data_IF_351983306585
#
_entry.id   IF_351983306585
#
_cell.length_a   1.000
_cell.length_b   1.000
_cell.length_c   1.000
_cell.angle_alpha   90.00
_cell.angle_beta   90.00
_cell.angle_gamma   90.00
#
_symmetry.space_group_name_H-M   'P 1'
#
loop_
_entity.id
_entity.type
_entity.pdbx_description
1 polymer ?
#
# COMPACT_ATOMS: atom_id res chain seq x y z
N UNK A 1 -3.24 -3.93 11.72
CA UNK A 1 -4.21 -2.85 11.49
C UNK A 1 -4.91 -3.01 13.44
N UNK A 2 -5.36 -4.41 13.86
CA UNK A 2 -5.95 -4.51 14.63
C UNK A 2 -5.23 -4.08 16.30
N UNK A 3 -3.95 -3.98 16.25
CA UNK A 3 -3.82 -3.34 17.59
C UNK A 3 -3.81 -2.04 17.48
N UNK A 4 -4.00 -0.69 16.61
CA UNK A 4 -4.42 0.71 16.82
C UNK A 4 -5.85 0.41 16.28
N UNK A 5 -6.62 -0.02 15.48
CA UNK A 5 -7.97 -0.18 15.31
C UNK A 5 -8.64 -1.12 15.91
N UNK A 6 -8.75 -1.79 17.07
CA UNK A 6 -9.24 -2.92 17.31
C UNK A 6 -10.43 -3.68 16.71
N UNK A 7 -11.37 -2.10 16.61
CA UNK A 7 -12.92 -2.48 15.82
C UNK A 7 -13.08 -2.77 14.03
N UNK A 8 -11.51 -2.80 13.99
CA UNK A 8 -11.70 -2.46 12.59
C UNK A 8 -12.07 -4.51 11.75
N UNK A 9 -12.52 -3.70 10.67
CA UNK A 9 -13.07 -4.96 9.88
C UNK A 9 -12.10 -5.10 8.57
N UNK A 10 -11.61 -6.23 7.91
CA UNK A 10 -11.23 -6.25 6.79
C UNK A 10 -12.12 -6.55 5.63
N UNK A 11 -12.08 -5.99 4.66
CA UNK A 11 -13.08 -5.89 3.25
C UNK A 11 -12.35 -6.93 2.45
N UNK A 12 -11.13 -6.68 2.28
CA UNK A 12 -10.49 -7.57 0.82
C UNK A 12 -8.96 -6.27 0.96
N UNK A 13 -8.65 -7.20 -0.93
CA UNK A 13 -7.31 -6.41 -1.26
C UNK A 13 -8.06 -5.35 -1.99
N UNK A 14 -7.43 -4.25 -1.78
CA UNK A 14 -7.74 -3.00 -2.84
C UNK A 14 -6.21 -2.64 -3.69
N UNK A 15 -6.81 -1.96 -4.78
CA UNK A 15 -5.69 -1.75 -6.28
C UNK A 15 -5.63 -0.31 -5.99
N UNK A 16 -4.76 0.65 -5.34
CA UNK A 16 -5.21 2.29 -6.21
C UNK A 16 -4.37 2.04 -7.87
N UNK A 17 -4.62 2.36 -8.75
CA UNK A 17 -4.35 2.31 -10.08
C UNK A 17 -3.51 3.35 -10.07
N UNK A 18 -2.30 3.31 -11.29
CA UNK A 18 -1.50 3.87 -11.91
C UNK A 18 -2.39 5.53 -11.82
N UNK A 19 -1.99 6.39 -11.77
CA UNK A 19 0.03 6.69 -11.62
C UNK A 19 0.09 7.03 -9.87
N UNK A 20 -0.26 6.34 -9.35
CA UNK A 20 0.33 5.86 -8.22
C UNK A 20 1.33 4.76 -7.54
N UNK A 21 1.97 5.36 -7.06
CA UNK A 21 2.63 4.35 -6.64
C UNK A 21 3.76 4.27 -4.97
N UNK A 22 3.74 3.02 -4.57
CA UNK A 22 4.42 2.57 -2.86
C UNK A 22 5.69 2.85 -2.74
N UNK A 23 6.04 3.70 -1.76
CA UNK A 23 7.32 3.63 -1.39
C UNK A 23 7.87 3.63 0.19
N UNK A 24 8.98 3.53 0.56
CA UNK A 24 9.11 3.63 1.90
C UNK A 24 10.23 5.52 1.78
N UNK A 25 9.30 6.56 2.22
CA UNK A 25 9.54 7.80 2.51
C UNK A 25 11.24 8.41 2.85
N UNK A 26 11.70 9.55 3.00
CA UNK A 26 12.80 9.58 3.67
C UNK A 26 12.35 9.46 5.42
N UNK A 27 11.79 9.61 6.03
CA UNK A 27 11.22 9.39 7.06
C UNK A 27 11.46 7.87 7.64
N UNK A 28 11.33 7.15 6.77
CA UNK A 28 11.57 5.74 7.18
C UNK A 28 9.87 4.89 6.91
N UNK A 29 9.12 5.68 6.38
CA UNK A 29 7.70 5.06 6.30
C UNK A 29 6.71 5.34 5.18
N UNK A 30 6.16 4.10 5.24
CA UNK A 30 5.49 4.22 4.16
C UNK A 30 4.70 4.91 3.61
N UNK A 31 4.75 5.44 2.27
CA UNK A 31 3.87 6.55 1.37
C UNK A 31 3.15 5.79 -0.10
N UNK A 32 1.83 6.55 0.02
CA UNK A 32 1.88 6.51 -1.74
C UNK A 32 2.05 7.63 -2.89
N UNK A 33 2.53 7.76 -3.59
CA UNK A 33 3.04 8.85 -4.18
C UNK A 33 2.37 9.01 -5.38
N UNK A 34 2.00 10.17 -5.65
CA UNK A 34 1.13 10.62 -7.69
C UNK A 34 2.41 10.62 -8.43
N UNK A 35 2.72 9.76 -8.69
CA UNK A 35 3.86 10.35 -10.10
C UNK A 35 2.93 10.70 -11.93
N UNK A 36 3.09 11.80 -11.93
CA UNK A 36 2.56 12.65 -13.19
C UNK A 36 3.34 11.69 -14.32
N UNK A 37 2.81 10.87 -15.40
CA UNK A 37 3.54 10.31 -16.20
C UNK A 37 4.35 11.94 -17.22
N UNK A 38 5.68 11.95 -16.86
CA UNK A 38 6.17 13.10 -17.88
C UNK A 38 6.38 12.44 -19.01
N UNK A 39 5.16 12.92 -19.87
CA UNK A 39 5.15 12.85 -21.32
C UNK A 39 6.69 12.91 -22.06
N UNK A 40 7.37 11.57 -21.89
CA UNK A 40 8.84 11.43 -22.75
C UNK A 40 8.92 10.91 -23.66
N UNK A 41 8.24 11.02 -24.81
CA UNK A 41 8.76 10.35 -26.13
C UNK A 41 7.75 9.58 -26.62
N UNK A 42 7.27 10.03 -27.84
CA UNK A 42 6.77 9.66 -29.28
C UNK A 42 8.00 8.90 -29.78
N UNK A 43 8.18 7.49 -29.39
CA UNK A 43 8.76 6.53 -30.66
C UNK A 43 8.18 5.22 -30.54
N UNK A 44 7.44 4.27 -30.96
CA UNK A 44 7.56 2.65 -30.95
C UNK A 44 6.71 1.76 -30.62
N UNK A 45 5.77 1.75 -30.99
CA UNK A 45 4.64 0.38 -30.78
C UNK A 45 4.90 0.07 -29.26
N UNK A 46 4.26 0.18 -28.37
CA UNK A 46 3.48 -0.84 -27.61
C UNK A 46 2.09 -0.75 -27.24
N UNK A 47 1.33 -1.30 -27.67
CA UNK A 47 0.00 -1.39 -27.41
C UNK A 47 -0.03 -1.33 -25.32
N UNK A 48 -0.80 -0.15 -25.11
CA UNK A 48 -0.83 -0.14 -23.32
C UNK A 48 -1.07 -1.40 -22.70
N UNK A 49 -0.37 -2.66 -22.53
CA UNK A 49 -0.60 -3.96 -21.99
C UNK A 49 -0.39 -2.90 -20.75
N UNK A 50 -2.07 -2.82 -19.73
CA UNK A 50 -1.79 -2.19 -18.59
C UNK A 50 -1.52 -3.77 -17.59
N UNK A 51 -0.44 -3.99 -17.41
CA UNK A 51 -0.02 -4.94 -16.41
C UNK A 51 0.23 -4.01 -15.27
N UNK A 52 -0.42 -3.93 -13.97
CA UNK A 52 -0.35 -3.80 -13.02
C UNK A 52 0.60 -2.83 -11.92
N UNK A 53 0.37 -1.98 -13.30
CA UNK A 53 0.94 -0.51 -12.38
C UNK A 53 0.41 0.31 -11.41
N UNK A 54 0.54 0.43 -10.11
CA UNK A 54 -0.60 0.74 -8.84
C UNK A 54 -0.22 0.30 -7.48
N UNK A 55 -0.92 0.50 -6.70
CA UNK A 55 -0.63 0.05 -5.39
C UNK A 55 -1.76 -0.84 -4.69
N UNK A 56 -1.01 -2.17 -4.46
CA UNK A 56 -1.93 -2.53 -3.58
C UNK A 56 -1.57 -2.87 -1.92
N UNK A 57 -2.99 -3.27 -1.30
CA UNK A 57 -3.11 -3.17 0.10
C UNK A 57 -4.16 -3.44 0.20
N UNK A 58 -4.51 -3.28 1.61
CA UNK A 58 -5.72 -4.45 2.41
C UNK A 58 -6.97 -3.31 2.50
N UNK A 59 -8.21 -3.20 1.81
CA UNK A 59 -9.40 -2.13 2.02
C UNK A 59 -9.67 -2.69 3.96
N UNK A 60 -9.85 -2.19 4.86
CA UNK A 60 -10.63 -1.67 5.83
C UNK A 60 -11.67 -1.27 6.18
N UNK A 61 -12.67 -1.49 6.82
CA UNK A 61 -13.77 -0.85 7.06
C UNK A 61 -13.37 -0.21 8.83
N UNK A 62 -13.46 1.01 9.24
CA UNK A 62 -13.32 1.70 10.45
C UNK A 62 -14.30 2.35 10.91
N UNK A 63 -14.60 2.35 12.37
CA UNK A 63 -15.54 2.47 12.84
C UNK A 63 -14.98 4.05 12.88
N UNK A 64 -15.82 5.39 13.51
CA UNK A 64 -15.20 6.53 13.65
C UNK A 64 -14.41 6.76 14.77
N UNK A 65 -14.62 6.29 15.70
CA UNK A 65 -13.53 6.06 16.80
C UNK A 65 -12.03 5.34 16.62
N UNK A 66 -12.07 4.16 15.65
CA UNK A 66 -10.91 3.74 15.15
C UNK A 66 -10.40 4.81 14.37
N UNK A 67 -11.20 5.42 13.38
CA UNK A 67 -10.16 6.23 12.81
C UNK A 67 -9.48 7.66 13.38
N UNK A 68 -10.04 8.31 14.48
CA UNK A 68 -9.69 9.03 15.35
C UNK A 68 -8.33 8.47 15.67
N UNK A 69 -8.15 7.31 16.73
CA UNK A 69 -6.86 6.98 17.31
C UNK A 69 -6.20 6.61 16.11
N UNK A 70 -6.48 6.26 14.42
CA UNK A 70 -5.23 5.86 14.03
C UNK A 70 -5.07 7.57 13.02
N UNK A 71 -5.93 8.48 12.94
CA UNK A 71 -5.59 9.81 13.09
C UNK A 71 -4.23 10.51 13.78
N UNK A 72 -4.01 9.94 14.97
CA UNK A 72 -3.24 10.67 15.98
C UNK A 72 -1.66 9.85 15.72
N UNK A 73 -1.76 7.90 15.13
CA UNK A 73 -0.61 7.44 14.90
C UNK A 73 -0.08 7.80 13.48
N UNK A 74 -0.99 8.18 12.59
CA UNK A 74 -0.44 8.55 11.26
C UNK A 74 0.00 10.46 11.51
N UNK A 75 -0.31 11.35 12.73
CA UNK A 75 -0.09 12.08 13.18
C UNK A 75 -0.80 13.24 11.71
N UNK A 76 -1.91 12.98 11.74
CA UNK A 76 -2.72 14.04 10.76
C UNK A 76 -2.56 15.50 11.43
N UNK A 77 -2.93 16.52 10.42
CA UNK A 77 -2.47 16.55 9.41
C UNK A 77 -0.95 17.31 8.82
N UNK A 78 0.32 16.65 9.94
CA UNK A 78 1.45 17.28 9.76
C UNK A 78 2.02 16.26 9.19
N UNK A 79 1.89 15.37 9.36
CA UNK A 79 3.11 14.06 9.31
C UNK A 79 1.88 13.29 7.54
N UNK A 80 0.90 13.00 7.88
CA UNK A 80 0.09 12.81 6.95
C UNK A 80 -1.33 13.25 6.38
N UNK A 81 -1.88 13.75 5.35
CA UNK A 81 -3.15 13.91 5.02
C UNK A 81 -4.00 13.15 4.84
N UNK A 82 -5.14 13.20 5.19
CA UNK A 82 -6.47 12.03 4.45
C UNK A 82 -7.03 12.55 3.20
N UNK A 83 -7.27 11.57 2.26
CA UNK A 83 -7.46 12.02 1.20
C UNK A 83 -8.53 10.27 1.00
N UNK A 84 -9.54 11.08 0.01
CA UNK A 84 -10.39 9.64 -0.52
C UNK A 84 -9.77 9.62 -1.67
N UNK A 85 -9.87 8.26 -2.27
CA UNK A 85 -9.34 7.90 -3.47
C UNK A 85 -10.23 6.92 -4.31
N UNK A 86 -9.69 6.68 -5.49
CA UNK A 86 -10.76 6.01 -6.28
C UNK A 86 -9.48 4.24 -6.02
N UNK A 87 -10.21 3.22 -5.69
CA UNK A 87 -9.51 2.02 -5.86
C UNK A 87 -10.34 0.77 -6.44
N UNK A 88 -9.94 -0.15 -6.54
CA UNK A 88 -10.36 -1.47 -7.17
C UNK A 88 -10.59 -2.20 -6.10
N UNK A 89 -11.74 -3.02 -5.89
CA UNK A 89 -11.51 -3.80 -4.80
C UNK A 89 -11.84 -5.26 -4.68
N UNK A 90 -11.15 -6.21 -4.53
CA UNK A 90 -11.10 -7.46 -4.89
C UNK A 90 -11.65 -8.46 -3.81
N UNK A 91 -12.93 -9.33 -3.86
CA UNK A 91 -13.49 -10.05 -2.95
C UNK A 91 -11.72 -11.88 -2.77
N UNK A 92 -12.01 -11.74 -1.41
CA UNK A 92 -11.17 -13.19 -1.60
C UNK A 92 -11.52 -14.04 -2.79
N UNK A 93 -9.84 -14.65 -3.51
CA UNK A 93 -10.43 -15.47 -4.34
C UNK A 93 -10.87 -14.81 -6.14
N UNK A 94 -10.60 -13.30 -6.24
CA UNK A 94 -10.91 -13.16 -7.22
C UNK A 94 -10.23 -13.10 -8.02
N UNK A 95 -10.31 -13.06 -9.16
CA UNK A 95 -9.25 -12.60 -10.30
C UNK A 95 -8.59 -11.50 -10.17
N UNK A 96 -7.28 -10.84 -10.13
CA UNK A 96 -6.78 -9.59 -10.25
C UNK A 96 -6.58 -9.13 -11.27
N UNK A 97 -6.68 -7.92 -11.91
CA UNK A 97 -6.58 -7.32 -13.42
C UNK A 97 -7.77 -6.55 -13.60
N UNK A 98 -7.34 -6.22 -15.08
CA UNK A 98 -8.34 -6.37 -15.91
C UNK A 98 -10.14 -6.82 -15.88
N UNK A 99 -10.75 -5.85 -15.86
CA UNK A 99 -12.44 -6.68 -15.32
C UNK A 99 -12.58 -7.45 -13.96
N UNK A 100 -11.39 -7.70 -13.31
CA UNK A 100 -12.07 -8.27 -12.29
C UNK A 100 -12.26 -7.15 -10.66
N UNK A 101 -13.02 -7.00 -10.01
CA UNK A 101 -13.47 -6.36 -8.66
C UNK A 101 -14.17 -5.64 -8.69
N UNK A 102 -14.60 -4.92 -8.00
CA UNK A 102 -15.87 -3.48 -7.77
C UNK A 102 -14.83 -2.30 -7.27
N UNK A 103 -15.02 -1.25 -8.33
CA UNK A 103 -14.70 0.23 -7.90
C UNK A 103 -15.26 1.00 -6.36
N UNK A 104 -14.81 1.48 -5.26
CA UNK A 104 -15.10 1.89 -4.77
C UNK A 104 -13.91 3.31 -3.83
N UNK A 105 -14.66 3.69 -2.86
CA UNK A 105 -13.76 5.09 -3.08
C UNK A 105 -12.84 4.49 -1.26
N UNK A 106 -12.40 4.82 -1.31
CA UNK A 106 -10.95 4.73 0.23
C UNK A 106 -10.83 5.76 0.60
N UNK A 107 -10.64 6.23 2.48
CA UNK A 107 -9.97 6.95 3.08
C UNK A 107 -7.98 6.52 2.95
N UNK A 108 -7.14 6.93 2.36
CA UNK A 108 -5.71 6.76 2.28
C UNK A 108 -4.77 7.92 2.95
N UNK A 109 -3.85 8.02 3.85
CA UNK A 109 -3.22 8.79 4.54
C UNK A 109 -1.69 8.48 3.52
N UNK A 110 -1.55 10.06 2.89
CA UNK A 110 -0.69 10.67 2.05
C UNK A 110 0.20 11.49 2.31
N UNK A 111 1.30 11.60 2.47
CA UNK A 111 2.46 12.21 2.86
C UNK A 111 2.71 12.81 1.31
N UNK A 112 2.35 14.58 1.11
CA UNK A 112 2.29 14.85 -0.03
C UNK A 112 3.92 15.90 0.45
N UNK A 113 4.95 15.85 1.46
CA UNK A 113 5.54 16.53 1.57
C UNK A 113 7.14 15.73 1.77
N UNK A 114 7.17 14.15 1.28
CA UNK A 114 8.16 13.10 1.69
C UNK A 114 7.53 12.19 0.62
N UNK A 115 8.41 12.75 -0.65
CA UNK A 115 7.69 12.00 -1.63
C UNK A 115 9.45 11.53 -2.54
N UNK A 116 9.98 11.41 -1.98
CA UNK A 116 11.63 10.50 -2.52
C UNK A 116 11.58 9.28 -1.51
N UNK A 117 12.84 8.60 -1.94
CA UNK A 117 12.63 7.03 -1.56
C UNK A 117 13.40 7.56 -0.43
N UNK A 118 13.58 6.62 0.88
CA UNK A 118 14.34 6.45 1.96
C UNK A 118 14.41 4.93 2.26
N UNK A 119 15.21 4.72 3.43
CA UNK A 119 15.39 3.89 3.81
C UNK A 119 14.57 3.26 5.02
N UNK A 120 13.57 2.18 5.26
CA UNK A 120 12.99 1.44 6.62
C UNK A 120 13.62 1.44 7.61
N UNK A 121 12.96 1.62 9.11
CA UNK A 121 13.72 1.64 9.89
C UNK A 121 13.36 0.08 11.15
N UNK A 122 14.43 -0.27 11.13
CA UNK A 122 14.03 -1.89 11.76
C UNK A 122 13.13 -2.44 12.22
N UNK A 123 12.31 -1.29 13.01
CA UNK A 123 11.67 -1.82 14.53
C UNK A 123 10.08 -1.62 13.40
N UNK A 124 10.33 -1.25 12.00
CA UNK A 124 8.89 -0.96 10.99
C UNK A 124 9.12 -1.93 10.16
N UNK A 125 10.13 -2.80 9.81
CA UNK A 125 10.43 -4.25 9.10
C UNK A 125 9.83 -5.00 9.58
N UNK A 126 9.75 -5.38 10.87
CA UNK A 126 9.37 -6.47 11.26
C UNK A 126 7.51 -6.31 11.09
N UNK A 127 7.12 -5.12 11.21
CA UNK A 127 5.54 -4.87 11.31
C UNK A 127 5.34 -5.12 10.34
N UNK A 128 6.18 -4.53 9.18
CA UNK A 128 5.70 -4.80 7.37
C UNK A 128 6.17 -6.17 6.99
N UNK A 129 6.36 -7.11 7.78
CA UNK A 129 6.86 -8.07 7.47
C UNK A 129 5.26 -9.22 7.47
N UNK A 130 5.17 -8.76 8.94
CA UNK A 130 4.03 -9.07 9.27
C UNK A 130 2.66 -9.17 8.52
N UNK A 131 2.57 -7.80 8.24
CA UNK A 131 1.50 -7.12 7.73
C UNK A 131 1.48 -7.87 5.98
N UNK A 132 2.65 -8.10 5.25
CA UNK A 132 2.58 -8.49 3.79
C UNK A 132 2.30 -10.29 3.96
N UNK A 133 2.60 -10.65 4.95
CA UNK A 133 2.58 -12.19 5.75
C UNK A 133 0.66 -12.61 5.61
N UNK A 134 0.36 -11.72 6.59
CA UNK A 134 -1.17 -11.46 6.85
C UNK A 134 -2.12 -11.02 5.44
N UNK A 135 -1.64 -10.25 4.68
CA UNK A 135 -2.19 -9.77 3.41
C UNK A 135 -2.22 -10.79 2.53
N UNK A 136 -0.73 -11.71 2.60
CA UNK A 136 -0.50 -12.72 1.46
C UNK A 136 -1.73 -13.50 1.52
N UNK A 137 -1.58 -13.97 2.61
CA UNK A 137 -2.48 -15.37 3.57
C UNK A 137 -3.85 -15.00 3.63
N UNK A 138 -4.24 -13.84 3.47
CA UNK A 138 -5.62 -13.85 3.78
C UNK A 138 -6.36 -13.18 2.41
N UNK A 139 -5.38 -12.27 1.60
CA UNK A 139 -6.07 -11.51 0.69
C UNK A 139 -5.52 -11.91 -0.99
N UNK A 140 -4.29 -12.77 -0.71
CA UNK A 140 -3.67 -13.15 -1.97
C UNK A 140 -3.31 -11.60 -2.64
N UNK A 141 -2.47 -10.76 -1.20
CA UNK A 141 -1.43 -10.11 -2.11
C UNK A 141 -0.32 -10.53 -3.37
N UNK A 142 -0.53 -10.14 -4.13
CA UNK A 142 0.59 -10.47 -5.47
C UNK A 142 2.07 -10.54 -5.20
N UNK A 143 2.61 -12.07 -5.01
CA UNK A 143 4.20 -12.13 -4.97
C UNK A 143 4.70 -11.11 -5.58
N UNK A 144 4.58 -10.79 -7.15
CA UNK A 144 5.62 -9.88 -7.81
C UNK A 144 5.22 -8.94 -7.25
N UNK A 145 4.54 -8.59 -6.72
CA UNK A 145 4.22 -7.09 -6.00
C UNK A 145 5.23 -7.16 -4.45
N UNK A 146 5.31 -8.01 -3.73
CA UNK A 146 5.77 -8.09 -3.23
C UNK A 146 7.57 -7.59 -3.28
N UNK A 147 7.37 -8.76 -4.26
CA UNK A 147 9.31 -9.31 -4.62
C UNK A 147 9.69 -7.73 -5.28
N UNK A 148 8.71 -7.13 -6.16
CA UNK A 148 9.14 -6.42 -7.08
C UNK A 148 9.22 -4.75 -6.10
N UNK A 149 8.16 -4.62 -5.77
CA UNK A 149 7.76 -3.47 -4.87
C UNK A 149 7.97 -2.74 -3.67
N UNK A 150 7.69 -3.97 -2.75
CA UNK A 150 8.21 -3.97 -1.18
C UNK A 150 9.24 -4.63 -0.77
N UNK A 151 9.84 -5.36 -0.88
CA UNK A 151 10.84 -6.21 -1.00
C UNK A 151 12.03 -5.36 -0.76
N UNK A 152 12.50 -4.59 -1.89
CA UNK A 152 13.31 -3.31 -2.17
C UNK A 152 13.69 -2.36 -0.99
N UNK A 153 12.24 -1.92 -0.21
CA UNK A 153 12.30 -1.58 1.12
C UNK A 153 12.19 -2.21 2.51
N UNK A 154 11.77 -3.26 2.29
CA UNK A 154 11.20 -4.20 3.61
C UNK A 154 12.13 -5.35 3.68
N UNK A 155 13.38 -5.87 3.78
CA UNK A 155 13.69 -6.61 3.50
C UNK A 155 13.26 -7.75 4.64
N UNK A 156 13.13 -9.14 4.31
CA UNK A 156 13.04 -10.39 5.34
C UNK A 156 14.11 -10.24 6.26
N UNK A 157 13.61 -10.12 8.06
CA UNK A 157 14.23 -10.50 8.96
C UNK A 157 14.99 -12.11 8.74
N UNK A 158 16.56 -11.26 9.01
CA UNK A 158 17.77 -12.59 9.06
C UNK A 158 17.05 -13.25 9.81
N UNK A 159 17.08 -15.06 9.67
CA UNK A 159 16.81 -15.66 11.01
C UNK A 159 18.20 -15.71 11.72
N UNK A 160 17.70 -14.72 13.16
CA UNK A 160 18.15 -15.04 14.12
C UNK A 160 19.17 -16.48 13.91
N UNK A 161 20.49 -16.58 14.09
CA UNK A 161 21.72 -17.24 14.01
C UNK A 161 21.44 -18.12 15.40
N UNK A 162 20.63 -18.87 15.52
CA UNK A 162 20.65 -19.73 17.02
C UNK A 162 22.01 -19.99 17.72
N UNK A 163 22.40 -19.13 18.36
CA UNK A 163 23.83 -19.71 18.75
C UNK A 163 23.40 -20.46 19.98
#
# INVERSE_FOLDING_TARGET
MKSRCPASTPVGLAFLPAPWEWLINERGYANVVYRRSDNKDTTGTSRSTATGTGVYGVLYRLPPADEELLDGYEGVPIAYEKVTLPVVVFAPGEQQGPGGGHEAEALVYVNFHRVGKGESLDEYVGRMNRGISEATEAFGLPGWYVDKVMRPFIPLDEPTAVS
#
